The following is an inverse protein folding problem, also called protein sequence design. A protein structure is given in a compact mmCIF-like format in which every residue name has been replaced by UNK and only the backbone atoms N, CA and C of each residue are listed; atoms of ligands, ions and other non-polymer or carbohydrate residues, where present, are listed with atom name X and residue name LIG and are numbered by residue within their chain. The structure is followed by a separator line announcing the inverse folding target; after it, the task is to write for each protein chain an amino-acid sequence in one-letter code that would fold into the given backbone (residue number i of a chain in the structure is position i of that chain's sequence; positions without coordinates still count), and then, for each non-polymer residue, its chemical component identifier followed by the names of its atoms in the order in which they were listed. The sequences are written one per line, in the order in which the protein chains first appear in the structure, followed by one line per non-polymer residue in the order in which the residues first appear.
data_IF_089458916513
#
_entry.id   IF_089458916513
#
_cell.length_a   1.000
_cell.length_b   1.000
_cell.length_c   1.000
_cell.angle_alpha   90.00
_cell.angle_beta   90.00
_cell.angle_gamma   90.00
#
_symmetry.space_group_name_H-M   'P 1'
#
loop_
_entity.id
_entity.type
_entity.pdbx_description
1 polymer ?
#
# COMPACT_ATOMS: atom_id res chain seq x y z
N UNK A 1 -27.44 -74.27 -31.11
CA UNK A 1 -28.81 -74.66 -31.02
C UNK A 1 -29.51 -73.92 -29.74
N UNK A 2 -30.26 -72.72 -29.89
CA UNK A 2 -31.28 -72.33 -29.42
C UNK A 2 -32.07 -70.83 -29.57
N UNK A 3 -32.36 -70.70 -30.35
CA UNK A 3 -33.91 -69.77 -30.49
C UNK A 3 -33.64 -68.08 -30.07
N UNK A 4 -33.31 -67.33 -30.34
CA UNK A 4 -34.06 -65.60 -30.84
C UNK A 4 -35.92 -65.94 -30.04
N UNK A 5 -36.27 -65.21 -29.40
CA UNK A 5 -37.76 -64.81 -29.17
C UNK A 5 -37.62 -63.39 -29.38
N UNK A 6 -38.20 -63.09 -30.70
CA UNK A 6 -38.60 -61.44 -30.64
C UNK A 6 -39.80 -61.67 -30.21
N UNK A 7 -40.05 -60.12 -29.75
CA UNK A 7 -41.30 -59.66 -29.30
C UNK A 7 -41.53 -58.05 -29.80
N UNK A 8 -42.67 -57.81 -30.52
CA UNK A 8 -42.99 -57.11 -31.56
C UNK A 8 -43.84 -55.58 -30.29
N UNK A 9 -43.48 -53.97 -30.81
CA UNK A 9 -44.70 -53.47 -30.98
C UNK A 9 -45.46 -52.51 -29.86
N UNK A 10 -44.99 -51.06 -29.33
CA UNK A 10 -46.31 -50.48 -29.57
C UNK A 10 -45.37 -48.77 -29.96
N UNK A 11 -45.63 -48.20 -31.53
CA UNK A 11 -45.69 -47.02 -31.74
C UNK A 11 -47.21 -46.75 -31.31
N UNK A 12 -47.06 -45.78 -30.54
CA UNK A 12 -48.40 -44.63 -30.12
C UNK A 12 -47.92 -43.53 -29.51
N UNK A 13 -47.70 -42.18 -30.30
CA UNK A 13 -48.49 -41.07 -29.37
C UNK A 13 -47.20 -40.24 -29.05
N UNK A 14 -46.26 -39.26 -29.76
CA UNK A 14 -45.46 -38.04 -29.10
C UNK A 14 -45.96 -37.16 -30.59
N UNK A 15 -46.74 -36.70 -30.08
CA UNK A 15 -47.65 -35.30 -31.00
C UNK A 15 -48.08 -34.55 -29.77
N UNK A 16 -47.12 -33.84 -28.92
CA UNK A 16 -48.19 -33.06 -28.00
C UNK A 16 -47.22 -32.19 -27.41
N UNK A 17 -45.50 -32.25 -27.35
CA UNK A 17 -44.76 -31.88 -26.29
C UNK A 17 -43.46 -30.76 -26.52
N UNK A 18 -43.67 -30.21 -28.29
CA UNK A 18 -43.08 -29.21 -28.70
C UNK A 18 -43.41 -27.74 -28.49
N UNK A 19 -44.47 -27.40 -28.31
CA UNK A 19 -45.18 -25.70 -28.17
C UNK A 19 -44.92 -25.21 -26.65
N UNK A 20 -44.42 -26.05 -25.95
CA UNK A 20 -44.09 -25.07 -24.34
C UNK A 20 -42.74 -24.87 -23.65
N UNK A 21 -41.81 -24.78 -24.98
CA UNK A 21 -40.46 -24.69 -24.58
C UNK A 21 -39.94 -23.25 -25.32
N UNK A 22 -40.64 -23.20 -25.64
CA UNK A 22 -40.05 -21.74 -26.79
C UNK A 22 -40.70 -20.08 -25.72
N UNK A 23 -41.18 -20.24 -25.01
CA UNK A 23 -41.85 -18.78 -24.32
C UNK A 23 -41.01 -18.33 -22.93
N UNK A 24 -39.70 -19.29 -22.68
CA UNK A 24 -38.76 -19.40 -21.65
C UNK A 24 -37.56 -18.70 -21.60
N UNK A 25 -37.36 -18.33 -22.86
CA UNK A 25 -35.85 -17.26 -23.28
C UNK A 25 -35.96 -15.81 -23.29
N UNK A 26 -36.75 -15.30 -23.27
CA UNK A 26 -36.47 -13.81 -23.73
C UNK A 26 -36.73 -13.21 -21.95
N UNK A 27 -36.36 -13.18 -21.16
CA UNK A 27 -35.95 -12.97 -19.94
C UNK A 27 -34.59 -12.45 -20.33
N UNK A 28 -34.64 -11.01 -20.44
CA UNK A 28 -33.34 -9.93 -20.59
C UNK A 28 -32.83 -10.14 -19.88
N UNK A 29 -31.46 -10.93 -20.33
CA UNK A 29 -30.11 -10.20 -19.65
C UNK A 29 -30.08 -8.93 -18.91
N UNK A 30 -30.42 -8.64 -18.11
CA UNK A 30 -30.19 -7.39 -16.98
C UNK A 30 -28.58 -7.09 -17.41
N UNK A 31 -28.03 -7.00 -18.15
CA UNK A 31 -26.27 -6.28 -17.78
C UNK A 31 -26.48 -5.83 -17.01
N UNK A 32 -26.34 -6.29 -15.47
CA UNK A 32 -25.91 -5.18 -14.63
C UNK A 32 -24.99 -4.40 -14.68
N UNK A 33 -25.25 -3.66 -15.31
CA UNK A 33 -24.50 -2.19 -15.46
C UNK A 33 -23.60 -2.00 -14.36
N UNK A 34 -22.25 -2.74 -14.03
CA UNK A 34 -21.44 -2.74 -12.94
C UNK A 34 -21.96 -0.93 -12.65
N UNK A 35 -22.24 -0.80 -11.27
CA UNK A 35 -22.42 0.63 -11.44
C UNK A 35 -20.73 0.99 -10.70
N UNK A 36 -20.38 2.16 -11.15
CA UNK A 36 -19.54 2.87 -11.08
C UNK A 36 -19.48 3.26 -9.69
N UNK A 37 -17.65 2.88 -8.82
CA UNK A 37 -18.02 3.46 -7.63
C UNK A 37 -17.80 4.84 -7.68
N UNK A 38 -18.35 5.07 -6.31
CA UNK A 38 -18.39 6.81 -5.83
C UNK A 38 -16.85 7.69 -5.81
N UNK A 39 -16.87 8.89 -6.72
CA UNK A 39 -15.85 9.35 -5.95
C UNK A 39 -16.23 10.65 -5.40
N UNK A 40 -16.57 10.36 -3.86
CA UNK A 40 -16.91 11.92 -3.30
C UNK A 40 -15.62 13.05 -2.94
N UNK A 41 -14.39 12.66 -3.50
CA UNK A 41 -13.43 13.60 -3.71
C UNK A 41 -13.53 14.60 -3.93
N UNK A 42 -12.58 15.96 -4.23
CA UNK A 42 -11.60 16.99 -5.03
C UNK A 42 -10.85 16.87 -4.84
N UNK A 43 -10.05 16.73 -5.83
CA UNK A 43 -8.22 17.04 -5.32
C UNK A 43 -8.29 18.53 -5.36
N UNK A 44 -7.05 19.02 -4.68
CA UNK A 44 -6.83 20.37 -3.99
C UNK A 44 -5.16 20.57 -4.64
N UNK A 45 -5.02 21.37 -5.47
CA UNK A 45 -4.50 21.02 -6.61
C UNK A 45 -2.46 22.68 -5.46
N UNK A 46 -1.91 22.08 -5.06
CA UNK A 46 -0.49 22.87 -4.71
C UNK A 46 -0.82 23.07 -3.29
N UNK A 47 -1.45 22.04 -2.52
CA UNK A 47 -1.39 22.48 -0.90
C UNK A 47 -0.32 21.67 -0.53
N UNK A 48 1.04 20.74 -0.90
CA UNK A 48 2.39 20.76 -0.35
C UNK A 48 2.95 21.81 -0.92
N UNK A 49 3.36 22.37 0.43
CA UNK A 49 4.60 23.95 -0.29
C UNK A 49 5.83 23.42 0.70
N UNK A 50 6.79 23.52 0.14
CA UNK A 50 8.12 23.42 1.00
C UNK A 50 8.80 25.00 0.75
N UNK A 51 9.59 25.22 1.87
CA UNK A 51 10.19 26.77 1.88
C UNK A 51 11.01 26.89 0.43
N UNK A 52 11.00 28.30 0.43
CA UNK A 52 11.06 29.33 -0.50
C UNK A 52 10.98 28.46 -1.88
N UNK A 53 9.54 27.95 -2.17
CA UNK A 53 9.17 27.36 -3.17
C UNK A 53 9.84 26.08 -3.90
N UNK A 54 10.94 25.88 -2.94
CA UNK A 54 11.69 24.26 -3.71
C UNK A 54 10.66 23.15 -4.46
N UNK A 55 11.38 22.72 -5.39
CA UNK A 55 10.40 21.48 -6.21
C UNK A 55 10.12 20.57 -4.86
N UNK A 56 9.14 19.53 -4.61
CA UNK A 56 8.95 18.58 -4.19
C UNK A 56 9.67 17.09 -4.79
N UNK A 57 10.51 16.22 -4.33
CA UNK A 57 10.90 15.44 -4.21
C UNK A 57 9.85 14.30 -5.00
N UNK A 58 10.30 12.93 -4.99
CA UNK A 58 9.59 11.91 -5.23
C UNK A 58 9.12 11.83 -3.63
N UNK A 59 7.57 11.67 -3.29
CA UNK A 59 6.96 11.45 -1.92
C UNK A 59 6.76 9.91 -1.72
N UNK A 60 7.50 9.28 -0.46
CA UNK A 60 6.85 8.39 0.25
C UNK A 60 5.73 8.11 0.72
N UNK A 61 5.56 7.62 1.74
CA UNK A 61 4.48 7.22 2.98
C UNK A 61 4.01 8.69 3.47
N UNK A 62 3.02 8.85 3.59
CA UNK A 62 2.12 9.65 4.60
C UNK A 62 1.73 9.39 5.51
N UNK A 63 1.40 10.01 6.78
CA UNK A 63 0.74 9.69 7.84
C UNK A 63 0.16 11.06 8.59
N UNK A 64 -0.84 10.59 9.65
CA UNK A 64 -1.37 11.82 10.29
C UNK A 64 -0.83 12.07 11.41
N UNK A 65 -0.62 13.23 12.37
CA UNK A 65 0.40 13.47 13.51
C UNK A 65 -1.00 13.16 14.23
N UNK A 66 -0.94 13.23 15.45
CA UNK A 66 -1.96 12.48 16.90
C UNK A 66 -2.54 13.66 16.95
N UNK A 67 -2.38 14.99 16.54
CA UNK A 67 -3.74 15.63 16.36
C UNK A 67 -4.46 15.74 15.47
N UNK A 68 -4.46 14.81 14.47
CA UNK A 68 -5.22 14.72 13.40
C UNK A 68 -5.72 15.45 11.93
N UNK A 69 -4.65 16.50 12.31
CA UNK A 69 -4.76 17.30 11.05
C UNK A 69 -3.39 17.93 10.55
N UNK A 70 -2.18 17.50 11.09
CA UNK A 70 -1.00 17.83 10.50
C UNK A 70 -0.48 16.39 9.71
N UNK A 71 -0.10 16.40 8.43
CA UNK A 71 0.54 15.63 7.81
C UNK A 71 2.02 15.35 7.66
N UNK A 72 2.71 14.29 8.17
CA UNK A 72 3.72 13.64 8.21
C UNK A 72 4.01 13.22 6.81
N UNK A 73 4.76 13.68 5.94
CA UNK A 73 5.82 13.05 4.51
C UNK A 73 6.69 12.71 4.34
N UNK A 74 7.11 11.31 4.17
CA UNK A 74 8.74 11.05 3.76
C UNK A 74 8.78 11.74 2.59
N UNK A 75 9.53 12.67 1.92
CA UNK A 75 10.31 12.94 0.70
C UNK A 75 11.11 12.60 0.56
N UNK A 76 11.59 11.82 -0.73
CA UNK A 76 12.79 11.31 -1.23
C UNK A 76 13.77 12.47 -2.14
N UNK A 77 14.65 13.58 -1.18
CA UNK A 77 15.16 14.54 -1.32
C UNK A 77 14.62 15.36 -2.75
N UNK A 78 15.38 15.89 -3.04
CA UNK A 78 15.21 16.82 -4.56
C UNK A 78 15.19 15.99 -5.56
N UNK A 79 14.30 16.52 -6.88
CA UNK A 79 14.72 15.97 -8.19
C UNK A 79 15.90 15.69 -8.49
N UNK A 80 16.42 14.57 -8.65
CA UNK A 80 17.65 14.29 -9.48
C UNK A 80 17.65 14.89 -10.91
N UNK A 81 18.55 15.49 -11.09
CA UNK A 81 18.74 16.09 -12.78
C UNK A 81 19.65 15.04 -13.96
N UNK A 82 18.93 13.53 -12.88
CA UNK A 82 19.30 12.16 -13.62
C UNK A 82 18.19 11.69 -13.40
N UNK A 83 17.03 11.74 -14.62
CA UNK A 83 15.97 10.43 -14.50
C UNK A 83 15.73 9.18 -14.35
N UNK A 84 17.02 8.74 -14.77
CA UNK A 84 17.51 7.51 -14.57
C UNK A 84 17.81 6.67 -12.90
N UNK A 85 18.13 7.88 -12.11
CA UNK A 85 18.14 7.59 -10.58
C UNK A 85 16.83 7.50 -10.15
N UNK A 86 16.66 6.22 -9.80
CA UNK A 86 15.18 6.22 -9.15
C UNK A 86 15.18 4.73 -8.22
N UNK A 87 15.31 5.63 -6.61
CA UNK A 87 15.28 4.52 -5.54
C UNK A 87 17.12 4.38 -4.98
N UNK A 88 17.46 5.95 -5.13
CA UNK A 88 18.90 6.30 -4.32
C UNK A 88 18.43 7.36 -4.16
N UNK A 89 17.68 8.14 -4.15
CA UNK A 89 17.18 9.65 -4.48
C UNK A 89 18.13 10.82 -3.53
N UNK A 90 18.14 9.83 -2.35
CA UNK A 90 18.86 10.85 -1.06
C UNK A 90 19.97 10.62 -0.93
N UNK A 91 20.98 9.37 -1.56
CA UNK A 91 22.17 9.27 -1.42
C UNK A 91 23.35 10.26 -1.19
N UNK A 92 22.90 11.16 -2.05
CA UNK A 92 24.12 12.60 -2.48
C UNK A 92 23.69 13.55 -1.79
N UNK A 93 22.59 13.62 -0.98
CA UNK A 93 21.18 15.03 -0.41
C UNK A 93 21.87 15.27 0.45
N UNK A 94 21.50 16.74 1.36
CA UNK A 94 21.79 16.96 2.50
C UNK A 94 20.25 17.45 3.34
N UNK A 95 19.25 17.34 2.17
CA UNK A 95 18.17 17.34 2.39
C UNK A 95 17.13 16.32 3.73
N UNK A 96 16.38 17.36 4.54
CA UNK A 96 15.42 16.28 5.16
C UNK A 96 14.93 15.61 4.12
N UNK A 97 14.65 14.45 4.92
CA UNK A 97 13.74 13.29 4.11
C UNK A 97 12.18 13.77 4.92
N UNK A 98 12.25 13.81 6.08
CA UNK A 98 10.65 14.04 6.91
C UNK A 98 10.61 14.93 7.07
N UNK A 99 9.50 15.19 6.80
CA UNK A 99 8.27 16.78 6.82
C UNK A 99 7.28 16.62 7.52
N UNK A 100 6.77 17.60 8.61
CA UNK A 100 5.71 17.88 8.62
C UNK A 100 5.07 18.90 8.39
N UNK A 101 3.69 18.52 7.59
CA UNK A 101 2.72 19.69 6.90
C UNK A 101 2.04 20.14 8.18
N UNK A 102 1.83 21.55 7.73
CA UNK A 102 0.42 22.14 8.49
C UNK A 102 -1.27 21.75 7.33
N UNK A 103 -2.13 22.42 8.08
CA UNK A 103 -3.12 22.59 7.77
C UNK A 103 -3.28 23.16 6.23
N UNK A 104 -3.15 24.21 6.30
CA UNK A 104 -2.46 24.83 5.26
C UNK A 104 -1.58 24.50 3.95
N UNK A 105 -1.02 23.15 4.21
CA UNK A 105 -0.09 22.77 3.46
C UNK A 105 1.56 23.22 3.43
N UNK A 106 2.28 24.10 5.08
CA UNK A 106 3.25 24.48 4.75
C UNK A 106 4.27 23.56 5.51
N UNK A 107 5.37 23.61 5.58
CA UNK A 107 6.09 23.04 6.27
C UNK A 107 6.28 23.45 7.79
N UNK A 108 5.91 22.97 8.81
CA UNK A 108 6.05 23.34 10.18
C UNK A 108 7.16 22.79 10.99
N UNK A 109 7.92 21.66 10.43
CA UNK A 109 9.30 21.17 10.77
C UNK A 109 9.75 20.19 9.48
N UNK A 110 10.83 19.99 9.84
CA UNK A 110 11.44 19.02 9.25
C UNK A 110 13.00 18.61 9.35
N UNK A 111 13.51 16.97 9.63
CA UNK A 111 14.80 16.38 9.89
C UNK A 111 14.74 15.31 8.90
N UNK A 112 16.26 14.89 8.99
CA UNK A 112 16.57 13.14 8.69
C UNK A 112 17.56 13.41 7.68
N UNK A 113 18.21 15.11 7.69
CA UNK A 113 18.89 14.94 6.06
C UNK A 113 20.23 14.32 6.15
N UNK A 114 20.55 13.34 5.32
CA UNK A 114 21.59 12.54 4.84
C UNK A 114 21.94 11.96 5.53
N UNK A 115 20.26 11.17 6.57
CA UNK A 115 20.07 9.72 7.58
C UNK A 115 19.72 8.75 6.50
N UNK A 116 19.53 8.74 5.61
CA UNK A 116 18.99 8.21 4.25
C UNK A 116 19.29 8.36 2.89
N UNK A 117 19.23 6.86 2.36
CA UNK A 117 19.72 6.69 0.84
C UNK A 117 18.09 6.67 0.20
N UNK A 118 17.28 5.80 0.59
CA UNK A 118 15.79 5.72 -0.02
C UNK A 118 14.53 5.39 0.94
N UNK A 119 14.77 6.78 1.84
CA UNK A 119 13.77 6.75 2.55
C UNK A 119 12.10 6.18 1.77
N UNK A 120 11.02 5.25 2.60
CA UNK A 120 10.10 4.81 2.24
C UNK A 120 8.59 4.85 2.53
N UNK A 121 9.11 3.92 3.87
CA UNK A 121 7.74 4.05 4.53
C UNK A 121 7.90 5.05 6.20
N UNK A 122 6.80 5.20 6.56
CA UNK A 122 6.62 5.94 7.43
C UNK A 122 5.34 5.93 8.62
N UNK A 123 5.29 6.13 9.76
CA UNK A 123 4.76 5.51 10.76
C UNK A 123 4.54 6.27 11.85
N UNK A 124 3.48 7.57 12.54
CA UNK A 124 3.53 7.88 13.55
C UNK A 124 2.52 6.94 14.56
N UNK A 125 3.62 6.69 15.78
CA UNK A 125 3.15 5.43 16.48
C UNK A 125 2.29 6.32 17.67
N UNK A 126 1.81 5.64 18.60
CA UNK A 126 1.02 5.86 19.45
C UNK A 126 0.94 6.77 20.69
N UNK A 127 2.71 6.88 20.17
CA UNK A 127 3.43 7.67 21.53
C UNK A 127 3.58 9.60 20.68
N UNK A 128 3.33 9.38 19.28
CA UNK A 128 3.64 10.50 18.32
C UNK A 128 5.04 10.68 17.94
N UNK A 129 5.46 9.47 18.06
CA UNK A 129 6.96 9.08 17.15
C UNK A 129 7.28 8.98 15.93
N UNK A 130 8.34 9.27 14.95
CA UNK A 130 8.17 9.11 13.90
C UNK A 130 9.34 8.16 13.69
N UNK A 131 8.27 6.61 12.90
CA UNK A 131 9.27 5.72 12.27
C UNK A 131 9.55 5.52 10.67
N UNK A 132 10.91 5.70 10.07
CA UNK A 132 10.93 5.84 9.03
C UNK A 132 11.88 4.19 8.33
N UNK A 133 11.55 3.97 7.48
CA UNK A 133 11.78 3.00 6.58
C UNK A 133 13.16 3.63 5.60
N UNK A 134 14.32 2.71 4.85
CA UNK A 134 15.39 3.23 4.26
C UNK A 134 15.48 1.55 3.10
N UNK A 135 14.57 1.67 2.67
CA UNK A 135 14.08 0.36 1.46
C UNK A 135 15.12 0.12 0.62
N UNK A 136 16.41 0.90 0.07
CA UNK A 136 17.03 1.11 -0.66
C UNK A 136 17.44 -0.54 -1.34
N UNK A 137 18.05 -0.96 -2.43
CA UNK A 137 18.24 -1.92 -2.66
C UNK A 137 19.87 -1.80 -2.79
N UNK A 138 20.39 -3.37 -2.48
CA UNK A 138 21.76 -3.47 -1.59
C UNK A 138 22.76 -3.05 -3.19
N UNK A 139 22.35 -3.46 -3.96
CA UNK A 139 23.69 -3.06 -5.46
C UNK A 139 23.49 -1.14 -5.62
N UNK A 140 22.48 -0.42 -4.78
CA UNK A 140 22.99 1.30 -4.67
C UNK A 140 23.32 1.31 -3.71
N UNK A 141 23.47 0.80 -2.48
CA UNK A 141 23.92 1.42 -1.24
C UNK A 141 25.97 1.61 -1.86
N UNK A 142 26.64 2.84 -2.01
CA UNK A 142 28.45 2.93 -1.85
C UNK A 142 28.85 1.81 -0.79
N UNK A 143 29.91 1.50 -1.62
CA UNK A 143 31.01 1.11 -0.73
C UNK A 143 31.10 1.76 0.17
N UNK A 144 31.41 1.13 1.59
CA UNK A 144 31.20 1.48 3.46
C UNK A 144 29.81 2.30 3.54
N UNK A 145 29.27 2.57 2.96
CA UNK A 145 28.21 3.55 3.41
C UNK A 145 26.97 2.46 4.43
N UNK A 146 27.08 3.70 5.69
CA UNK A 146 26.22 2.57 6.82
C UNK A 146 24.56 3.38 6.83
N UNK A 147 24.37 3.51 5.53
CA UNK A 147 23.04 3.92 5.37
C UNK A 147 22.31 2.65 4.95
N UNK A 148 20.98 2.93 4.61
CA UNK A 148 20.06 1.70 3.90
C UNK A 148 19.17 0.77 4.78
N UNK A 149 18.45 -0.28 4.48
CA UNK A 149 17.93 -1.54 5.02
C UNK A 149 18.16 -1.60 6.36
N UNK A 150 17.55 -0.52 7.18
CA UNK A 150 17.40 -0.14 8.68
C UNK A 150 16.04 0.60 8.58
N UNK A 151 15.70 0.32 9.68
CA UNK A 151 13.79 1.46 10.50
C UNK A 151 14.50 2.12 11.23
N UNK A 152 14.32 3.58 11.29
CA UNK A 152 14.69 4.15 12.35
C UNK A 152 13.48 5.25 13.22
N UNK A 153 13.75 5.37 14.34
CA UNK A 153 12.54 5.77 15.38
C UNK A 153 13.11 6.89 15.52
N UNK A 154 12.28 8.08 15.49
CA UNK A 154 12.50 9.75 16.05
C UNK A 154 11.48 10.14 16.69
N UNK A 155 11.97 10.88 17.60
CA UNK A 155 10.50 12.11 18.53
C UNK A 155 10.68 12.94 17.61
N UNK A 156 9.24 13.65 17.57
CA UNK A 156 8.89 14.65 16.85
C UNK A 156 9.51 15.81 16.53
N UNK A 157 10.29 16.04 17.77
CA UNK A 157 11.71 17.30 17.21
C UNK A 157 13.18 16.41 16.46
N UNK A 158 12.94 15.30 15.80
CA UNK A 158 14.11 14.69 14.87
C UNK A 158 14.95 13.95 15.63
N UNK A 159 14.82 13.47 17.26
CA UNK A 159 16.17 13.39 17.71
C UNK A 159 15.97 11.25 17.13
N UNK A 160 16.70 10.80 17.04
CA UNK A 160 17.14 9.05 16.92
C UNK A 160 16.39 8.83 18.44
N UNK A 161 15.90 7.88 18.32
CA UNK A 161 15.17 7.39 19.69
C UNK A 161 15.85 5.88 19.20
N UNK A 162 15.66 5.03 18.21
CA UNK A 162 15.55 3.60 18.29
C UNK A 162 16.42 3.46 16.71
N UNK A 163 17.02 2.36 16.21
CA UNK A 163 17.51 1.81 15.09
C UNK A 163 17.58 0.38 15.19
N UNK A 164 16.30 -0.25 14.41
CA UNK A 164 16.11 -1.39 13.77
C UNK A 164 16.90 -1.92 12.60
N UNK A 165 17.48 -2.89 12.09
CA UNK A 165 18.52 -3.83 11.43
C UNK A 165 19.35 -3.58 11.41
N UNK A 166 20.79 -4.04 10.35
CA UNK A 166 21.82 -3.90 10.57
C UNK A 166 22.15 -2.57 9.33
N UNK A 167 22.54 -0.97 9.51
CA UNK A 167 22.60 -0.31 8.58
C UNK A 167 23.59 -0.75 7.58
N UNK A 168 23.25 -0.73 6.44
CA UNK A 168 24.60 -0.57 5.49
C UNK A 168 24.28 -2.04 4.43
N UNK A 169 23.73 -2.93 5.49
CA UNK A 169 23.83 -4.44 4.95
C UNK A 169 22.57 -5.16 4.89
N UNK A 170 22.51 -5.86 4.29
CA UNK A 170 21.06 -6.93 3.48
C UNK A 170 21.54 -8.12 4.58
N UNK A 171 20.30 -8.70 4.74
CA UNK A 171 20.39 -9.80 5.64
C UNK A 171 19.03 -10.70 5.88
N UNK A 172 18.89 -11.62 6.09
CA UNK A 172 17.69 -12.62 6.11
C UNK A 172 17.56 -12.94 7.62
N UNK A 173 18.63 -12.61 8.43
CA UNK A 173 18.60 -12.86 9.89
C UNK A 173 17.76 -12.36 11.07
N UNK A 174 17.84 -12.85 12.33
CA UNK A 174 16.81 -12.18 12.83
C UNK A 174 17.13 -10.91 13.20
N UNK A 175 16.11 -9.91 13.29
CA UNK A 175 16.42 -8.41 13.22
C UNK A 175 17.41 -7.67 12.38
N UNK A 176 17.58 -8.53 11.23
CA UNK A 176 18.16 -7.74 9.87
C UNK A 176 16.83 -7.46 8.82
N UNK A 177 17.48 -6.73 7.59
CA UNK A 177 16.57 -6.43 6.47
C UNK A 177 17.19 -6.67 5.11
N UNK A 178 16.14 -6.83 4.48
CA UNK A 178 16.84 -6.41 3.07
C UNK A 178 15.05 -5.65 2.22
N UNK A 179 15.42 -4.53 2.59
CA UNK A 179 14.54 -3.63 1.27
C UNK A 179 13.32 -3.08 2.39
N UNK A 180 13.56 -2.83 3.89
CA UNK A 180 12.56 -2.63 4.57
C UNK A 180 11.34 -1.79 3.62
N UNK A 181 10.31 -1.96 3.80
CA UNK A 181 9.06 -0.80 2.97
C UNK A 181 8.28 -0.47 3.81
N UNK A 182 7.76 -0.57 4.94
CA UNK A 182 7.04 -0.38 5.75
C UNK A 182 6.64 -0.46 6.92
N UNK A 183 6.52 0.14 7.65
CA UNK A 183 5.89 -0.18 9.56
C UNK A 183 5.00 0.37 10.10
N UNK A 184 4.69 -0.90 10.64
CA UNK A 184 3.56 -0.60 11.71
C UNK A 184 3.90 -0.32 12.93
N UNK A 185 2.96 0.14 14.18
CA UNK A 185 3.32 0.24 15.41
C UNK A 185 2.24 -0.21 16.34
N UNK A 186 1.77 -0.87 16.63
CA UNK A 186 0.64 -1.47 18.02
C UNK A 186 0.96 -0.59 18.68
N UNK A 187 -0.91 -0.52 19.76
CA UNK A 187 -1.08 0.28 20.45
C UNK A 187 -0.31 -0.24 21.98
N UNK A 188 0.31 -1.44 22.01
CA UNK A 188 0.99 -1.88 23.33
C UNK A 188 3.08 -1.67 23.06
N UNK A 189 3.08 -0.86 21.89
CA UNK A 189 4.47 -0.89 21.59
C UNK A 189 4.84 -1.71 20.55
N UNK A 190 4.11 -2.95 20.28
CA UNK A 190 5.06 -3.94 19.16
C UNK A 190 4.88 -3.35 17.80
N UNK A 191 6.10 -3.66 16.99
CA UNK A 191 6.28 -3.02 16.30
C UNK A 191 6.68 -3.72 14.71
N UNK A 192 5.96 -3.85 13.46
CA UNK A 192 5.85 -4.80 12.92
C UNK A 192 6.44 -4.44 11.40
N UNK A 193 7.31 -4.77 10.50
CA UNK A 193 8.32 -4.29 9.71
C UNK A 193 8.07 -5.01 8.49
N UNK A 194 7.28 -4.63 7.14
CA UNK A 194 7.58 -5.32 6.16
C UNK A 194 9.00 -5.26 5.36
N UNK A 195 9.24 -5.94 5.23
CA UNK A 195 10.81 -6.69 4.79
C UNK A 195 10.67 -7.27 3.13
N UNK A 196 10.92 -6.40 2.44
CA UNK A 196 10.70 -7.23 1.01
C UNK A 196 10.04 -6.35 -0.26
N UNK A 197 10.73 -4.99 -0.17
CA UNK A 197 10.23 -4.12 -1.12
C UNK A 197 10.04 -4.02 -2.70
N UNK A 198 10.94 -5.11 -2.93
CA UNK A 198 11.10 -5.81 -4.02
C UNK A 198 11.50 -7.67 -4.61
N UNK A 199 10.93 -8.16 -5.52
CA UNK A 199 10.79 -9.11 -5.50
C UNK A 199 12.22 -10.50 -5.18
N UNK A 200 13.60 -9.79 -5.16
CA UNK A 200 14.33 -10.37 -4.37
C UNK A 200 14.73 -9.79 -3.19
N UNK A 201 13.39 -9.24 -1.96
CA UNK A 201 13.84 -9.00 -0.60
C UNK A 201 13.41 -10.44 -0.13
N UNK A 202 13.63 -10.29 1.54
CA UNK A 202 12.91 -11.60 2.05
C UNK A 202 11.31 -11.53 2.09
N UNK A 203 10.70 -10.72 1.55
CA UNK A 203 9.53 -10.98 1.70
C UNK A 203 8.94 -11.73 2.85
N UNK A 204 8.84 -10.67 3.92
CA UNK A 204 7.81 -10.99 5.42
C UNK A 204 7.84 -10.11 5.97
N UNK A 205 7.19 -10.39 6.97
CA UNK A 205 6.98 -9.56 8.39
C UNK A 205 7.93 -9.80 9.43
N UNK A 206 8.41 -9.24 10.49
CA UNK A 206 9.81 -9.15 11.37
C UNK A 206 8.56 -8.16 12.30
N UNK A 207 8.53 -9.43 13.43
CA UNK A 207 7.63 -8.28 14.78
C UNK A 207 8.97 -8.22 15.54
N UNK A 208 8.68 -6.93 16.17
CA UNK A 208 9.52 -6.71 17.64
C UNK A 208 8.41 -5.74 18.42
N UNK A 209 8.94 -6.55 19.99
CA UNK A 209 9.15 -5.54 21.07
C UNK A 209 8.84 -4.09 20.78
N UNK A 210 8.33 -3.49 21.98
CA UNK A 210 8.37 -1.93 22.41
C UNK A 210 9.85 -1.61 22.09
N UNK A 211 10.62 -2.16 22.81
CA UNK A 211 12.38 -1.99 23.21
C UNK A 211 13.26 -2.39 21.84
N UNK A 212 12.77 -2.38 20.86
CA UNK A 212 13.25 -3.15 19.31
C UNK A 212 13.61 -4.51 19.63
N UNK A 213 13.59 -5.05 20.47
CA UNK A 213 14.02 -6.96 20.63
C UNK A 213 13.33 -7.45 19.60
N UNK A 214 13.88 -8.77 18.87
CA UNK A 214 13.45 -9.21 17.43
C UNK A 214 12.44 -10.57 18.42
N UNK A 215 11.56 -10.73 18.14
CA UNK A 215 10.43 -11.49 18.36
C UNK A 215 9.94 -12.94 17.43
N UNK A 216 9.67 -12.31 16.54
CA UNK A 216 9.68 -13.47 15.53
C UNK A 216 9.28 -13.06 13.65
N UNK A 217 9.38 -13.79 13.02
CA UNK A 217 8.65 -13.28 11.35
C UNK A 217 7.63 -14.03 10.96
N UNK A 218 7.22 -13.89 9.98
CA UNK A 218 6.40 -14.92 9.13
C UNK A 218 6.69 -14.50 7.62
N UNK A 219 6.41 -15.38 6.78
CA UNK A 219 6.43 -15.04 5.38
C UNK A 219 7.31 -15.57 4.43
N UNK A 220 7.39 -15.36 3.25
CA UNK A 220 8.53 -15.91 2.30
C UNK A 220 8.20 -16.15 1.24
N UNK A 221 9.10 -15.33 -0.28
CA UNK A 221 8.27 -15.36 -1.55
C UNK A 221 7.56 -16.45 -1.61
N UNK A 222 6.75 -16.34 -2.70
CA UNK A 222 5.75 -17.02 -2.90
C UNK A 222 4.32 -16.80 -3.16
N UNK A 223 3.81 -17.31 -3.66
CA UNK A 223 2.19 -17.57 -4.12
C UNK A 223 1.11 -17.59 -3.10
N UNK A 224 1.47 -18.38 -1.88
CA UNK A 224 0.46 -19.33 -1.39
C UNK A 224 -0.58 -18.46 -0.09
N UNK A 225 -1.14 -18.15 0.19
CA UNK A 225 -1.45 -18.14 1.85
C UNK A 225 0.29 -17.66 2.92
N UNK A 226 0.19 -16.39 3.18
CA UNK A 226 1.50 -16.10 3.96
C UNK A 226 2.58 -15.96 3.18
N UNK A 227 2.63 -16.37 1.85
CA UNK A 227 4.01 -15.99 1.20
C UNK A 227 3.38 -14.55 0.42
N UNK A 228 4.43 -13.77 -0.08
CA UNK A 228 4.45 -12.60 -0.62
C UNK A 228 5.45 -12.45 -1.39
N UNK A 229 4.62 -11.23 -2.46
CA UNK A 229 5.68 -11.07 -3.60
C UNK A 229 5.77 -9.11 -3.74
N UNK A 230 6.94 -8.76 -3.81
CA UNK A 230 7.12 -7.25 -3.61
C UNK A 230 6.33 -6.47 -2.14
N UNK A 231 6.15 -7.43 -0.88
CA UNK A 231 5.58 -7.02 0.25
C UNK A 231 5.70 -5.47 0.20
N UNK A 232 4.92 -4.92 -0.04
CA UNK A 232 5.00 -3.00 0.23
C UNK A 232 4.25 -2.43 1.14
N UNK A 233 3.47 -2.49 1.89
CA UNK A 233 2.60 -1.82 2.94
C UNK A 233 2.00 -2.86 4.02
N UNK A 234 2.13 -2.10 5.24
CA UNK A 234 1.65 -2.83 6.15
C UNK A 234 0.76 -1.70 7.10
N UNK A 235 -0.46 -2.42 7.80
CA UNK A 235 -0.53 -1.49 8.56
C UNK A 235 -1.87 -2.19 9.11
N UNK A 236 -2.80 -1.53 10.45
CA UNK A 236 -3.13 -1.98 11.54
C UNK A 236 -4.59 -1.47 11.75
N UNK A 237 -5.47 -2.33 11.32
CA UNK A 237 -6.85 -1.74 12.36
C UNK A 237 -7.10 -1.38 14.03
N UNK A 238 -8.30 -1.13 14.47
CA UNK A 238 -8.38 -0.80 15.25
C UNK A 238 -8.80 -2.32 16.29
N UNK A 239 -9.07 -3.27 15.39
CA UNK A 239 -9.13 -4.83 16.25
C UNK A 239 -7.55 -5.53 16.38
N UNK A 240 -6.63 -5.00 15.79
CA UNK A 240 -5.39 -5.34 15.90
C UNK A 240 -4.80 -6.17 14.78
N UNK A 241 -5.79 -6.44 13.64
CA UNK A 241 -5.28 -7.37 12.76
C UNK A 241 -4.39 -6.44 11.81
N UNK A 242 -3.47 -7.34 11.28
CA UNK A 242 -2.41 -6.89 10.21
C UNK A 242 -2.84 -7.12 9.10
N UNK A 243 -2.83 -6.11 8.40
CA UNK A 243 -3.19 -5.45 6.89
C UNK A 243 -1.44 -5.80 6.13
N UNK A 244 -1.80 -6.79 4.87
CA UNK A 244 0.39 -6.43 4.18
C UNK A 244 -0.66 -6.05 2.93
N UNK A 245 0.20 -5.55 2.41
CA UNK A 245 0.06 -5.32 0.72
C UNK A 245 0.73 -6.12 0.03
N UNK A 246 0.63 -7.10 0.16
CA UNK A 246 1.03 -8.46 -0.79
C UNK A 246 0.93 -7.96 -2.34
N UNK A 247 1.80 -6.96 -2.84
CA UNK A 247 1.40 -5.77 -4.04
C UNK A 247 2.05 -6.61 -5.27
N UNK A 248 3.23 -7.64 -4.98
CA UNK A 248 3.61 -8.45 -6.73
C UNK A 248 2.18 -9.63 -6.54
N UNK A 249 1.57 -9.92 -5.70
CA UNK A 249 0.50 -10.72 -5.40
C UNK A 249 -1.03 -9.65 -6.02
N UNK A 250 -1.17 -9.19 -6.45
CA UNK A 250 -2.51 -8.05 -6.44
C UNK A 250 -3.23 -8.51 -5.40
N UNK A 251 -2.86 -8.44 -3.75
CA UNK A 251 -3.76 -8.67 -2.87
C UNK A 251 -3.70 -7.80 -1.76
N UNK A 252 -4.59 -7.59 -0.54
CA UNK A 252 -4.37 -7.62 0.87
C UNK A 252 -3.89 -9.28 1.76
N UNK A 253 -3.45 -9.53 2.11
CA UNK A 253 -3.36 -10.54 3.11
C UNK A 253 -3.51 -10.30 4.81
N UNK A 254 -4.41 -10.78 5.43
CA UNK A 254 -5.19 -10.39 6.56
C UNK A 254 -4.63 -11.22 7.78
N UNK A 255 -3.50 -10.50 8.40
CA UNK A 255 -3.10 -11.50 9.97
C UNK A 255 -3.70 -11.26 11.25
N UNK A 256 -3.26 -12.29 12.22
CA UNK A 256 -3.63 -11.34 13.75
C UNK A 256 -1.60 -10.86 13.68
N UNK A 257 -1.51 -10.44 15.16
CA UNK A 257 0.00 -9.94 15.86
C UNK A 257 0.71 -11.31 15.92
N UNK A 258 0.31 -12.36 15.85
CA UNK A 258 1.16 -13.26 16.04
C UNK A 258 1.32 -14.36 14.75
N UNK A 259 1.21 -13.60 13.44
CA UNK A 259 1.35 -13.99 12.15
C UNK A 259 0.40 -15.39 11.99
N UNK A 260 -0.96 -15.52 12.34
CA UNK A 260 -1.81 -16.11 11.99
C UNK A 260 -2.40 -16.02 10.80
N UNK A 261 -2.40 -16.33 9.46
CA UNK A 261 -3.17 -15.87 8.51
C UNK A 261 -4.81 -16.01 8.96
N UNK A 262 -5.38 -14.68 8.55
CA UNK A 262 -6.86 -14.74 8.99
C UNK A 262 -7.61 -14.83 7.20
N UNK A 263 -7.26 -13.87 6.62
CA UNK A 263 -8.12 -13.70 5.08
C UNK A 263 -7.01 -13.19 3.94
N UNK A 264 -7.45 -13.36 2.60
CA UNK A 264 -7.02 -12.08 1.99
C UNK A 264 -7.67 -11.32 0.99
N UNK A 265 -7.48 -11.09 0.83
CA UNK A 265 -8.23 -9.62 -0.52
C UNK A 265 -7.97 -9.32 -1.71
N UNK A 266 -8.47 -9.55 -2.65
CA UNK A 266 -8.34 -8.95 -4.44
C UNK A 266 -8.56 -8.00 -4.43
N UNK A 267 -9.99 -7.28 -3.88
CA UNK A 267 -10.60 -6.04 -3.86
C UNK A 267 -10.16 -4.86 -4.92
N UNK A 268 -9.30 -4.89 -4.12
CA UNK A 268 -8.51 -3.49 -3.63
C UNK A 268 -7.24 -3.38 -4.90
N UNK A 269 -6.94 -4.38 -5.96
CA UNK A 269 -6.36 -4.00 -6.87
C UNK A 269 -4.93 -4.60 -6.49
N UNK A 270 -3.77 -3.44 -6.85
CA UNK A 270 -2.45 -3.51 -6.63
C UNK A 270 -2.16 -2.91 -5.29
N UNK A 271 -1.48 -3.53 -4.23
CA UNK A 271 -2.04 -2.26 -2.89
C UNK A 271 -0.56 -1.99 -2.58
N UNK A 272 -0.13 -0.49 -3.18
CA UNK A 272 0.49 -0.06 -2.64
C UNK A 272 0.99 0.53 -1.32
N UNK A 273 -0.50 1.22 -0.92
CA UNK A 273 -0.24 1.80 0.76
C UNK A 273 -1.61 1.58 1.22
N UNK A 274 -1.90 1.65 2.25
CA UNK A 274 -3.15 0.72 3.44
C UNK A 274 -2.89 1.88 4.88
N UNK A 275 -4.48 2.58 4.70
CA UNK A 275 -4.67 3.53 5.92
C UNK A 275 -5.68 3.21 6.61
N UNK A 276 -6.00 3.21 7.63
CA UNK A 276 -7.19 3.16 8.49
C UNK A 276 -7.87 4.26 9.08
N UNK A 277 -8.98 4.74 9.35
CA UNK A 277 -9.80 5.96 10.16
C UNK A 277 -9.72 5.54 11.36
N UNK A 278 -10.49 6.48 12.47
CA UNK A 278 -11.18 5.73 13.44
C UNK A 278 -12.36 5.20 13.57
N UNK A 279 -12.62 5.23 12.21
CA UNK A 279 -14.18 4.22 11.78
C UNK A 279 -14.03 3.02 11.14
N UNK A 280 -12.59 2.33 11.61
CA UNK A 280 -12.15 1.64 10.70
C UNK A 280 -12.69 1.49 8.60
N UNK A 281 -13.13 2.35 8.31
CA UNK A 281 -12.92 2.44 7.20
C UNK A 281 -11.12 2.50 6.30
N UNK A 282 -11.01 1.81 5.54
CA UNK A 282 -9.96 0.77 5.07
C UNK A 282 -9.45 1.83 3.36
N UNK A 283 -8.70 2.79 3.75
CA UNK A 283 -7.73 3.24 2.49
C UNK A 283 -6.84 2.33 1.75
N UNK A 284 -6.76 2.12 0.62
CA UNK A 284 -5.61 1.77 -0.30
C UNK A 284 -5.28 2.09 -1.18
N UNK A 285 -4.13 2.82 -1.58
CA UNK A 285 -3.56 3.33 -2.75
C UNK A 285 -2.79 2.28 -3.65
N UNK A 286 -3.33 2.22 -4.83
CA UNK A 286 -3.27 1.56 -5.79
C UNK A 286 -2.47 2.24 -7.32
N UNK A 287 -0.80 2.22 -7.21
CA UNK A 287 -0.05 3.21 -8.07
C UNK A 287 0.04 2.40 -9.23
N UNK A 288 0.18 1.30 -9.53
CA UNK A 288 1.10 0.27 -10.40
C UNK A 288 -0.15 -0.65 -11.32
N UNK A 289 -1.11 -0.66 -11.10
CA UNK A 289 -2.26 -1.08 -11.51
C UNK A 289 -2.21 -1.00 -13.16
N UNK A 290 -1.75 -1.75 -14.36
CA UNK A 290 -1.84 -1.29 -16.03
C UNK A 290 -2.18 -3.02 -16.23
N UNK A 291 -2.20 -2.68 -18.00
CA UNK A 291 -2.61 -4.04 -18.69
C UNK A 291 -1.42 -5.62 -18.60
N UNK A 292 -0.60 -4.93 -17.83
CA UNK A 292 0.04 -5.65 -17.78
C UNK A 292 0.35 -6.74 -16.17
N UNK A 293 0.29 -5.28 -15.34
CA UNK A 293 0.68 -5.53 -13.92
C UNK A 293 -0.43 -6.36 -13.27
N UNK A 294 -1.43 -5.77 -13.65
CA UNK A 294 -2.82 -6.11 -13.12
C UNK A 294 -3.82 -5.78 -14.21
N UNK A 295 -4.25 -6.42 -14.90
CA UNK A 295 -4.61 -6.06 -16.40
C UNK A 295 -6.27 -6.28 -15.70
N UNK A 296 -7.50 -5.11 -16.50
CA UNK A 296 -8.19 -4.59 -16.19
C UNK A 296 -8.81 -3.74 -14.52
N UNK A 297 -7.71 -3.80 -14.06
CA UNK A 297 -7.44 -2.68 -13.10
C UNK A 297 -7.20 -1.45 -13.45
N UNK A 298 -7.67 0.02 -12.40
CA UNK A 298 -7.33 1.10 -12.85
C UNK A 298 -6.51 1.50 -11.37
N UNK A 299 -5.55 2.40 -11.72
CA UNK A 299 -4.61 3.08 -10.45
C UNK A 299 -5.36 3.89 -9.68
N UNK A 300 -5.58 4.31 -8.23
CA UNK A 300 -6.44 5.12 -7.34
C UNK A 300 -6.60 4.62 -5.94
N UNK A 301 -7.58 5.27 -5.38
CA UNK A 301 -7.28 5.27 -4.20
C UNK A 301 -8.67 4.04 -3.70
N UNK A 302 -8.55 3.06 -3.84
CA UNK A 302 -10.24 2.11 -3.22
C UNK A 302 -10.73 2.50 -1.39
N UNK A 303 -11.43 2.82 -1.03
CA UNK A 303 -12.04 2.96 0.03
C UNK A 303 -13.15 2.35 0.28
N UNK A 304 -13.19 1.73 1.41
CA UNK A 304 -14.20 0.40 1.94
C UNK A 304 -13.85 -0.17 3.45
N UNK A 305 -14.55 -0.70 3.61
CA UNK A 305 -15.08 -1.36 5.03
C UNK A 305 -13.73 -2.22 5.39
N UNK A 306 -13.30 -2.35 6.61
CA UNK A 306 -12.13 -3.03 7.02
C UNK A 306 -12.80 -4.04 7.65
N UNK A 307 -14.23 -4.16 8.25
CA UNK A 307 -14.72 -5.45 8.59
C UNK A 307 -15.71 -6.39 7.79
N UNK A 308 -15.87 -5.74 6.52
CA UNK A 308 -16.74 -6.81 5.27
C UNK A 308 -16.03 -6.56 4.08
N UNK A 309 -14.44 -5.85 4.05
CA UNK A 309 -13.45 -6.19 2.85
C UNK A 309 -14.39 -6.03 1.96
N UNK A 310 -15.94 -5.46 1.63
CA UNK A 310 -15.86 -4.16 0.02
C UNK A 310 -15.67 -2.86 0.01
N UNK A 311 -15.52 -2.22 -1.44
CA UNK A 311 -15.25 -1.16 -1.40
C UNK A 311 -16.33 -0.71 -1.84
N UNK A 312 -16.18 1.32 -1.46
CA UNK A 312 -17.75 1.67 -1.38
C UNK A 312 -17.46 2.79 -2.38
N UNK A 313 -16.30 3.23 -2.63
CA UNK A 313 -15.36 4.71 -3.18
C UNK A 313 -14.35 4.44 -3.54
N UNK A 314 -14.19 5.67 -4.73
CA UNK A 314 -13.01 4.91 -5.41
C UNK A 314 -12.39 6.65 -6.08
N UNK A 315 -11.41 6.87 -5.49
CA UNK A 315 -10.68 8.39 -6.15
C UNK A 315 -10.01 7.48 -7.10
N UNK A 316 -10.37 7.70 -8.87
CA UNK A 316 -9.34 7.49 -10.18
C UNK A 316 -8.58 8.57 -9.97
N UNK A 317 -7.07 7.59 -10.77
CA UNK A 317 -6.10 8.96 -11.03
C UNK A 317 -6.06 9.26 -12.18
N UNK A 318 -6.14 10.22 -12.56
CA UNK A 318 -6.81 11.23 -14.07
C UNK A 318 -5.51 10.48 -14.78
N UNK A 319 -4.17 10.12 -14.22
CA UNK A 319 -3.14 9.84 -15.28
C UNK A 319 -2.98 9.15 -16.36
N UNK A 320 -4.03 7.93 -16.79
CA UNK A 320 -3.75 6.64 -17.36
C UNK A 320 -2.85 5.75 -16.80
N UNK A 321 -1.96 5.14 -18.01
CA UNK A 321 -1.22 4.37 -17.60
C UNK A 321 -0.04 4.71 -17.65
N UNK A 322 0.46 3.97 -16.53
CA UNK A 322 1.82 4.57 -15.77
C UNK A 322 2.83 4.54 -16.64
N UNK A 323 3.09 3.46 -17.69
CA UNK A 323 4.34 3.33 -18.33
C UNK A 323 4.33 4.40 -19.49
N UNK A 324 3.06 5.35 -20.01
CA UNK A 324 3.25 6.05 -20.92
C UNK A 324 3.47 7.77 -19.75
N UNK A 325 2.75 7.93 -18.60
CA UNK A 325 2.58 9.09 -17.82
C UNK A 325 3.79 9.31 -17.26
N UNK A 326 4.50 8.79 -17.11
CA UNK A 326 5.79 7.98 -16.47
C UNK A 326 5.64 8.49 -14.72
N UNK A 327 3.98 8.47 -14.43
CA UNK A 327 3.26 8.74 -13.18
C UNK A 327 2.45 7.62 -12.14
N UNK A 328 3.09 6.73 -11.76
CA UNK A 328 2.17 6.21 -10.92
C UNK A 328 1.30 7.70 -9.54
N UNK A 329 0.50 6.85 -9.73
CA UNK A 329 -0.74 8.14 -8.75
C UNK A 329 0.14 7.89 -6.90
N UNK A 330 -0.56 8.41 -6.30
CA UNK A 330 -0.28 7.94 -4.75
C UNK A 330 0.35 6.22 -4.69
N UNK A 331 1.29 5.99 -4.19
CA UNK A 331 1.82 4.91 -3.62
C UNK A 331 1.71 4.71 -2.01
N UNK A 332 1.42 6.07 -1.43
CA UNK A 332 0.98 5.56 -0.22
C UNK A 332 -0.59 6.58 -0.27
N UNK A 333 -1.26 6.34 1.12
CA UNK A 333 -2.55 7.34 1.95
C UNK A 333 -2.38 7.17 3.16
N UNK A 334 -3.19 8.49 3.39
CA UNK A 334 -3.49 8.54 4.63
C UNK A 334 -4.81 9.81 4.61
N UNK A 335 -5.09 9.96 5.96
CA UNK A 335 -6.61 10.92 6.12
C UNK A 335 -6.66 11.54 7.35
N UNK A 336 -6.74 12.69 7.04
CA UNK A 336 -6.88 13.82 8.74
C UNK A 336 -8.37 13.52 8.72
N UNK A 337 -8.49 13.80 10.28
CA UNK A 337 -10.06 14.02 11.00
C UNK A 337 -10.81 14.72 10.41
N UNK A 338 -10.70 15.52 9.11
CA UNK A 338 -11.81 16.05 8.73
C UNK A 338 -12.35 15.29 7.45
N UNK A 339 -11.54 14.04 7.22
CA UNK A 339 -11.44 13.31 6.38
C UNK A 339 -11.24 13.47 4.71
N UNK A 340 -9.89 14.47 5.17
CA UNK A 340 -9.52 14.42 3.69
C UNK A 340 -8.14 13.37 3.64
N UNK A 341 -8.05 13.06 2.18
CA UNK A 341 -7.54 12.57 1.65
C UNK A 341 -6.02 12.93 1.42
N UNK A 342 -4.70 12.33 1.62
CA UNK A 342 -3.22 12.53 1.27
C UNK A 342 -2.73 11.50 0.80
N UNK A 343 -2.43 11.73 -0.69
CA UNK A 343 -1.55 10.71 -1.45
C UNK A 343 -0.40 11.18 -1.80
N UNK A 344 0.63 10.61 -1.23
CA UNK A 344 2.00 10.57 -2.03
C UNK A 344 2.57 10.19 -3.43
N UNK A 345 2.92 10.67 -3.97
CA UNK A 345 2.94 10.54 -5.12
C UNK A 345 5.06 10.64 -5.80
N UNK A 346 5.44 9.13 -6.12
CA UNK A 346 6.85 9.30 -6.11
C UNK A 346 7.33 9.90 -7.35
N UNK A 347 6.75 9.44 -8.74
CA UNK A 347 7.01 10.05 -10.14
C UNK A 347 6.71 11.53 -10.65
N UNK A 348 5.01 11.57 -10.05
CA UNK A 348 4.46 12.89 -10.54
C UNK A 348 5.59 14.11 -9.38
N UNK A 349 6.01 13.42 -7.83
CA UNK A 349 6.51 14.21 -6.83
C UNK A 349 5.63 15.32 -6.49
N UNK A 350 4.61 14.57 -6.21
CA UNK A 350 3.78 15.70 -5.30
C UNK A 350 3.51 14.95 -4.04
N UNK A 351 2.79 15.81 -3.13
CA UNK A 351 1.71 15.46 -2.18
C UNK A 351 0.75 15.97 -2.29
N UNK A 352 -0.30 15.53 -2.37
CA UNK A 352 -1.74 15.45 -3.10
C UNK A 352 -2.88 15.34 -2.47
N UNK A 353 -3.62 16.22 -2.19
CA UNK A 353 -4.79 16.62 -0.82
C UNK A 353 -6.22 16.15 -1.56
N UNK A 354 -6.86 15.55 -1.20
CA UNK A 354 -7.97 15.20 -2.02
C UNK A 354 -9.28 15.46 -0.94
N UNK A 355 -9.96 16.99 -1.18
CA UNK A 355 -10.95 17.08 0.11
C UNK A 355 -12.03 16.59 -0.15
N UNK A 356 -12.63 15.90 0.80
CA UNK A 356 -14.08 15.76 1.04
C UNK A 356 -15.06 16.58 0.29
N UNK A 357 -16.18 16.42 -0.46
CA UNK A 357 -16.97 17.21 -1.05
C UNK A 357 -18.06 16.65 -0.09
N UNK A 358 -19.12 17.40 0.72
CA UNK A 358 -19.89 17.06 1.39
C UNK A 358 -21.47 17.33 0.63
N UNK A 359 -22.33 15.61 0.87
CA UNK A 359 -23.25 15.77 -0.40
C UNK A 359 -24.11 17.10 0.33
#
# INVERSE_FOLDING_TARGET
MTRIRQFPWAAALSVGLAAAMAAAHSGGAATLAAQALLNPYRMADGWAQLPGGKPIGAVGKTDVDRDGRHIWAVIRCEPLADPTRFGDECRDSKMDSVHKFGPDGKVVTSFGGGMFIWPHGLEVDPDGNIWVTDAVASNRIPKGDSRGHQVVKFSPDGKVLMRLGTPGAAGSGPGQFNSPSDVVVAPNGDVFVADGHNEVGNNRVVKFTKDGKYVKEWGKTGYAPSEFRALHAIAMDSRGRIFVGDRGNNRLQLFDQDGTFLSQWTQYGRPSGIFFDDRDRIFVADSESDDVQNPGWEMGIRIGDANKGWVAEFIQFQWGDPRETAGNGAEFVSVDRDGNVYGGEPRPKQLRKYVRVRP
#
